data_IF_436562965905
#
_entry.id   IF_436562965905
#
_cell.length_a   1.000
_cell.length_b   1.000
_cell.length_c   1.000
_cell.angle_alpha   90.00
_cell.angle_beta   90.00
_cell.angle_gamma   90.00
#
_symmetry.space_group_name_H-M   'P 1'
#
loop_
_entity.id
_entity.type
_entity.pdbx_description
1 polymer ?
#
# COMPACT_ATOMS: atom_id res chain seq x y z
N UNK A 1 18.52 -0.61 -4.38
CA UNK A 1 17.94 -0.93 -3.13
C UNK A 1 16.56 -1.22 -2.87
N UNK A 2 15.91 -2.00 -2.32
CA UNK A 2 14.44 -2.47 -2.60
C UNK A 2 13.52 -1.70 -1.69
N UNK A 3 12.04 -1.81 -1.76
CA UNK A 3 11.30 -0.98 -0.85
C UNK A 3 11.46 -1.40 0.53
N UNK A 4 12.00 -2.81 0.61
CA UNK A 4 12.01 -3.10 2.41
C UNK A 4 13.20 -2.34 2.87
N UNK A 5 14.17 -2.32 2.21
CA UNK A 5 15.66 -1.94 2.56
C UNK A 5 15.65 -0.38 3.15
N UNK A 6 14.92 0.16 2.35
CA UNK A 6 14.47 1.56 2.39
C UNK A 6 13.49 1.94 4.09
N UNK A 7 12.82 1.05 4.50
CA UNK A 7 12.13 0.75 5.69
C UNK A 7 12.94 1.30 6.72
N UNK A 8 12.81 1.97 7.43
CA UNK A 8 13.65 2.82 8.54
C UNK A 8 12.66 2.91 10.51
N UNK A 9 11.29 2.83 10.03
CA UNK A 9 10.55 2.97 11.03
C UNK A 9 9.30 1.60 11.00
N UNK A 10 8.57 1.47 11.71
CA UNK A 10 7.64 0.70 11.83
C UNK A 10 6.42 1.47 12.63
N UNK A 11 5.35 1.18 12.85
CA UNK A 11 4.07 2.11 13.50
C UNK A 11 3.95 1.12 14.64
N UNK A 12 3.74 1.53 15.69
CA UNK A 12 2.78 0.93 17.30
C UNK A 12 1.59 0.55 16.64
N UNK A 13 1.14 -0.50 16.72
CA UNK A 13 -0.24 -1.24 16.07
C UNK A 13 -1.27 -0.48 17.60
N UNK A 14 -2.14 -0.24 17.36
CA UNK A 14 -3.33 0.44 18.53
C UNK A 14 -3.91 -1.31 18.75
N UNK A 15 -4.40 -2.01 17.66
CA UNK A 15 -5.63 -3.23 17.76
C UNK A 15 -4.05 -4.45 16.84
N UNK A 16 -3.27 -4.90 17.43
CA UNK A 16 -2.31 -6.22 17.11
C UNK A 16 -2.73 -7.19 16.54
N UNK A 17 -4.55 -7.36 16.56
CA UNK A 17 -5.27 -9.14 16.11
C UNK A 17 -5.37 -8.21 14.86
N UNK A 18 -5.69 -7.10 14.06
CA UNK A 18 -6.06 -6.30 12.87
C UNK A 18 -5.14 -6.66 12.32
N UNK A 19 -3.57 -5.83 12.63
CA UNK A 19 -2.37 -5.76 12.11
C UNK A 19 -2.14 -7.40 11.56
N UNK A 20 -2.04 -8.43 12.84
CA UNK A 20 -1.71 -9.87 12.24
C UNK A 20 -2.62 -10.77 10.71
N UNK A 21 -4.05 -10.15 11.08
CA UNK A 21 -4.61 -10.53 10.50
C UNK A 21 -4.56 -10.13 8.79
N UNK A 22 -4.29 -8.54 8.67
CA UNK A 22 -4.00 -8.14 7.62
C UNK A 22 -2.51 -8.56 6.64
N UNK A 23 -1.79 -8.56 7.61
CA UNK A 23 -0.42 -9.36 7.46
C UNK A 23 -0.23 -10.49 6.77
N UNK A 24 -1.26 -11.60 7.32
CA UNK A 24 -1.59 -12.93 6.88
C UNK A 24 -2.42 -12.87 4.81
N UNK A 25 -2.64 -12.29 4.72
CA UNK A 25 -3.14 -11.90 3.70
C UNK A 25 -1.80 -11.49 2.61
N UNK A 26 -0.78 -10.91 2.73
CA UNK A 26 0.53 -11.02 2.42
C UNK A 26 1.66 -11.99 3.01
N UNK A 27 1.27 -13.37 2.80
CA UNK A 27 2.38 -14.25 3.00
C UNK A 27 4.09 -14.12 2.21
N UNK A 28 3.89 -14.04 1.45
CA UNK A 28 5.21 -13.50 -0.02
C UNK A 28 6.14 -12.49 0.55
N UNK A 29 5.29 -11.56 0.94
CA UNK A 29 6.04 -10.12 1.21
C UNK A 29 7.26 -10.65 1.83
N UNK A 30 8.49 -9.61 1.80
CA UNK A 30 9.35 -9.53 2.97
C UNK A 30 9.36 -9.84 4.04
N UNK A 31 9.80 -10.49 5.70
CA UNK A 31 9.21 -10.01 6.45
C UNK A 31 9.12 -9.05 6.85
N UNK A 32 10.08 -7.74 6.67
CA UNK A 32 9.78 -6.58 7.15
C UNK A 32 9.06 -5.64 6.49
N UNK A 33 8.66 -5.73 5.51
CA UNK A 33 7.16 -5.43 4.66
C UNK A 33 6.15 -5.94 5.37
N UNK A 34 5.96 -7.23 5.55
CA UNK A 34 5.19 -7.53 6.63
C UNK A 34 4.89 -7.22 8.00
N UNK A 35 6.05 -6.95 8.85
CA UNK A 35 5.91 -6.06 9.76
C UNK A 35 5.57 -4.92 9.89
N UNK A 36 5.75 -4.06 8.53
CA UNK A 36 5.11 -2.89 8.80
C UNK A 36 3.63 -2.76 8.01
N UNK A 37 3.22 -3.86 7.40
CA UNK A 37 1.62 -4.20 7.08
C UNK A 37 0.96 -4.19 8.22
N UNK A 38 1.34 -5.22 8.96
CA UNK A 38 1.03 -5.29 10.55
C UNK A 38 1.00 -3.91 11.60
N UNK A 39 2.17 -3.16 11.26
CA UNK A 39 1.70 -2.04 12.13
C UNK A 39 0.49 -1.23 11.55
N UNK A 40 0.88 -0.76 10.41
CA UNK A 40 0.09 -0.17 9.33
C UNK A 40 -1.17 -0.28 9.69
N UNK A 41 -2.00 -1.36 9.25
CA UNK A 41 -3.06 -2.25 9.53
C UNK A 41 -3.73 -1.92 10.67
N UNK A 42 -2.62 -2.43 12.06
CA UNK A 42 -2.90 -2.38 13.44
C UNK A 42 -3.43 -0.86 14.45
N UNK A 43 -2.79 0.07 13.28
CA UNK A 43 -2.92 1.99 13.43
C UNK A 43 -4.16 2.25 12.71
N UNK A 44 -4.40 2.03 11.49
CA UNK A 44 -5.73 2.45 11.05
C UNK A 44 -6.78 1.58 10.73
N UNK A 45 -8.19 1.53 10.83
CA UNK A 45 -8.85 0.33 10.32
C UNK A 45 -9.08 0.30 9.18
N UNK A 46 -8.85 2.07 8.16
CA UNK A 46 -9.10 2.75 6.91
C UNK A 46 -7.72 1.71 6.31
N UNK A 47 -6.68 1.49 6.35
CA UNK A 47 -5.74 1.49 5.78
C UNK A 47 -5.47 -0.62 5.73
N UNK A 48 -6.40 -1.08 6.63
CA UNK A 48 -6.32 -2.42 7.06
C UNK A 48 -7.15 -3.25 6.14
N UNK A 49 -8.59 -2.08 5.76
CA UNK A 49 -9.39 -2.40 4.81
C UNK A 49 -8.39 -2.32 2.86
N UNK A 50 -8.04 -1.14 3.13
CA UNK A 50 -7.21 -1.30 1.70
C UNK A 50 -6.37 -2.31 1.61
N UNK A 51 -5.36 -2.52 2.39
CA UNK A 51 -4.68 -3.74 2.58
C UNK A 51 -4.87 -5.08 1.72
N UNK A 52 -6.20 -5.05 2.81
CA UNK A 52 -7.21 -6.30 2.37
C UNK A 52 -7.80 -6.50 0.82
N UNK A 53 -7.94 -5.51 0.49
CA UNK A 53 -8.57 -5.10 -0.59
C UNK A 53 -7.29 -5.18 -2.06
N UNK A 54 -6.53 -5.27 -1.37
CA UNK A 54 -5.26 -4.89 -2.35
C UNK A 54 -3.97 -5.78 -2.31
N UNK A 55 -4.35 -6.81 -1.43
CA UNK A 55 -3.45 -7.06 -0.99
C UNK A 55 -2.77 -8.34 -2.22
N UNK A 56 -3.18 -8.59 -3.05
CA UNK A 56 -2.73 -9.44 -4.36
C UNK A 56 -1.89 -8.18 -5.38
N UNK A 57 -2.28 -6.98 -4.81
CA UNK A 57 -1.37 -6.36 -5.47
C UNK A 57 -0.20 -5.85 -4.83
N UNK A 58 -0.04 -5.55 -4.08
CA UNK A 58 1.11 -5.34 -3.13
C UNK A 58 2.50 -5.94 -3.71
N UNK A 59 2.73 -7.22 -4.03
CA UNK A 59 4.08 -7.40 -3.52
C UNK A 59 4.70 -6.82 -5.38
N UNK A 60 3.92 -6.82 -6.28
CA UNK A 60 4.72 -6.15 -7.46
C UNK A 60 4.39 -4.45 -7.36
N UNK A 61 3.83 -3.62 -6.55
CA UNK A 61 3.74 -2.19 -6.54
C UNK A 61 4.68 -1.64 -6.05
N UNK A 62 5.39 -1.73 -4.63
CA UNK A 62 6.74 -1.25 -4.70
C UNK A 62 7.95 -1.19 -5.29
N UNK A 63 7.94 -1.87 -6.10
CA UNK A 63 9.04 -1.57 -7.07
C UNK A 63 9.32 -0.48 -8.09
N UNK A 64 7.89 0.36 -7.87
CA UNK A 64 7.81 1.53 -9.14
C UNK A 64 7.92 2.82 -7.71
N UNK A 65 8.66 3.42 -8.63
CA UNK A 65 8.46 4.99 -7.32
C UNK A 65 7.30 5.74 -7.77
N UNK A 66 6.82 5.85 -9.36
CA UNK A 66 5.64 6.50 -9.27
C UNK A 66 4.83 5.13 -9.47
N UNK A 67 3.70 5.74 -8.39
CA UNK A 67 2.40 4.80 -7.93
C UNK A 67 1.49 5.75 -9.36
N UNK A 68 1.14 6.48 -9.53
CA UNK A 68 0.30 7.40 -10.02
C UNK A 68 0.14 6.93 -11.80
N UNK A 69 1.24 7.38 -11.62
CA UNK A 69 1.91 7.15 -13.41
C UNK A 69 1.55 6.08 -13.78
N UNK A 70 1.89 4.60 -13.17
CA UNK A 70 1.67 3.64 -13.25
C UNK A 70 0.20 3.08 -13.44
N UNK A 71 -0.51 3.67 -12.07
CA UNK A 71 -2.22 2.88 -11.84
C UNK A 71 -3.00 3.90 -12.99
N UNK A 72 -2.54 4.95 -13.55
CA UNK A 72 -3.40 6.00 -14.68
C UNK A 72 -2.49 5.31 -16.07
N UNK A 73 -1.98 4.45 -16.23
CA UNK A 73 -1.66 4.30 -17.34
C UNK A 73 -2.33 3.30 -18.40
N UNK A 74 -2.68 4.06 -19.33
CA UNK A 74 -3.96 3.67 -20.38
C UNK A 74 -5.30 4.05 -19.95
N UNK A 75 -5.60 4.69 -19.28
CA UNK A 75 -6.89 5.98 -18.85
C UNK A 75 -7.49 6.12 -20.15
N UNK A 76 -7.04 6.25 -20.73
CA UNK A 76 -7.09 7.37 -22.13
C UNK A 76 -7.91 6.40 -23.14
N UNK A 77 -7.59 4.99 -23.06
CA UNK A 77 -8.32 4.17 -24.27
C UNK A 77 -9.25 3.58 -23.61
N UNK A 78 -10.28 4.36 -22.15
CA UNK A 78 -11.27 3.58 -21.16
C UNK A 78 -12.39 4.52 -21.56
N UNK A 79 -13.52 3.66 -21.84
CA UNK A 79 -14.73 4.13 -21.75
C UNK A 79 -15.41 4.99 -20.16
N UNK A 80 -16.32 5.78 -20.30
CA UNK A 80 -16.41 6.48 -19.01
C UNK A 80 -17.07 5.45 -17.85
N UNK A 81 -17.68 4.29 -17.59
CA UNK A 81 -17.64 3.11 -17.19
C UNK A 81 -16.54 2.56 -16.58
N UNK A 82 -15.91 1.90 -17.85
CA UNK A 82 -14.54 1.38 -17.22
C UNK A 82 -13.58 2.49 -16.28
N UNK A 83 -13.46 4.05 -16.85
CA UNK A 83 -12.87 4.83 -16.40
C UNK A 83 -13.20 5.03 -14.98
N UNK A 84 -14.16 5.01 -14.72
CA UNK A 84 -14.96 5.43 -13.12
C UNK A 84 -14.28 4.64 -12.61
N UNK A 85 -14.79 3.02 -12.75
CA UNK A 85 -13.94 2.05 -12.22
C UNK A 85 -12.35 1.75 -11.80
N UNK A 86 -11.64 2.38 -12.97
CA UNK A 86 -10.36 2.73 -13.08
C UNK A 86 -9.60 3.48 -12.31
N UNK A 87 -9.78 4.91 -11.49
CA UNK A 87 -9.96 6.02 -10.96
C UNK A 87 -10.36 5.60 -9.35
N UNK A 88 -11.49 4.77 -9.22
CA UNK A 88 -11.54 4.36 -7.80
C UNK A 88 -10.55 3.22 -7.21
N UNK A 89 -10.33 2.50 -8.33
CA UNK A 89 -8.59 1.52 -8.22
C UNK A 89 -7.26 1.86 -7.97
N UNK A 90 -7.11 3.04 -8.97
CA UNK A 90 -6.21 3.73 -8.58
C UNK A 90 -6.10 4.38 -7.48
N UNK A 91 -6.91 5.18 -7.21
CA UNK A 91 -6.81 6.26 -5.91
C UNK A 91 -6.61 5.09 -4.26
N UNK A 92 -7.25 4.09 -4.55
CA UNK A 92 -7.18 2.87 -3.31
C UNK A 92 -5.37 2.76 -3.45
N UNK A 93 -5.42 2.24 -4.79
CA UNK A 93 -3.72 2.01 -4.76
C UNK A 93 -2.42 3.23 -4.03
N UNK A 94 -2.78 3.84 -4.85
CA UNK A 94 -1.96 5.07 -4.80
C UNK A 94 -1.96 5.57 -3.43
N UNK A 95 -3.22 5.58 -2.25
CA UNK A 95 -3.16 5.93 -1.00
C UNK A 95 -2.61 4.95 -0.47
N UNK A 96 -2.87 3.61 -0.85
CA UNK A 96 -1.84 2.54 0.40
C UNK A 96 -1.07 2.64 -0.04
N UNK A 97 -0.02 2.65 -1.35
CA UNK A 97 1.82 3.01 -1.32
C UNK A 97 2.02 4.14 -0.70
N UNK A 98 1.04 5.41 -0.83
CA UNK A 98 1.74 6.74 -0.24
C UNK A 98 1.85 6.28 1.03
N UNK A 99 0.48 5.88 1.88
CA UNK A 99 0.30 5.60 2.83
C UNK A 99 1.53 4.43 3.79
N UNK A 100 2.16 3.57 3.27
CA UNK A 100 3.03 2.53 3.31
C UNK A 100 4.37 3.24 3.27
N UNK A 101 4.49 4.18 2.26
CA UNK A 101 6.22 4.95 1.86
C UNK A 101 6.19 5.71 3.00
N UNK A 102 4.88 6.54 3.84
CA UNK A 102 5.22 7.62 4.38
C UNK A 102 5.65 6.67 5.82
N UNK A 103 4.40 5.96 6.27
CA UNK A 103 4.52 5.07 7.91
C UNK A 103 5.93 4.34 8.08
N UNK A 104 6.62 3.61 6.80
CA UNK A 104 7.69 2.81 6.67
C UNK A 104 8.89 3.70 6.90
N UNK A 105 8.99 5.30 6.71
CA UNK A 105 9.60 6.38 6.39
C UNK A 105 11.06 6.18 5.61
N UNK A 106 10.04 5.70 4.41
CA UNK A 106 10.84 5.33 2.81
C UNK A 106 10.61 7.07 2.09
N UNK A 107 9.74 7.73 2.21
CA UNK A 107 9.50 8.80 1.55
C UNK A 107 9.42 9.63 2.82
N UNK A 108 10.24 10.69 2.77
CA UNK A 108 9.67 12.06 3.30
C UNK A 108 8.53 12.62 3.36
N UNK A 109 7.77 13.59 4.01
CA UNK A 109 6.70 14.04 4.48
C UNK A 109 6.24 14.97 3.35
N UNK A 110 7.16 16.08 2.57
CA UNK A 110 6.94 16.54 1.34
C UNK A 110 6.35 15.87 -0.02
N UNK A 111 6.78 14.29 0.47
CA UNK A 111 6.61 13.33 -0.94
C UNK A 111 5.23 12.70 -0.49
N UNK A 112 4.60 12.75 -0.15
CA UNK A 112 2.93 12.56 0.62
C UNK A 112 1.86 13.40 0.46
#
# INVERSE_FOLDING_TARGET
>A
MSFSDRITRLPLPVDPARGADAASLCPDLPQRLRDLVAGVAGSSPYLADLIRREAAWLPGALDHDDVVARETAGFDDLDAAALSVGLRRAKRRVALQTALADLGGVWPLEQV
#
